data_IF_177230886735
#
_entry.id   IF_177230886735
#
_cell.length_a   1.000
_cell.length_b   1.000
_cell.length_c   1.000
_cell.angle_alpha   90.00
_cell.angle_beta   90.00
_cell.angle_gamma   90.00
#
_symmetry.space_group_name_H-M   'P 1'
#
loop_
_entity.id
_entity.type
_entity.pdbx_description
1 polymer ?
#
# COMPACT_ATOMS: atom_id res chain seq x y z
N UNK A 1 18.46 2.98 -8.99
CA UNK A 1 18.48 1.74 -7.78
C UNK A 1 17.31 2.56 -6.69
N UNK A 2 16.09 1.51 -7.01
CA UNK A 2 15.12 2.01 -6.12
C UNK A 2 14.50 1.35 -5.25
N UNK A 3 14.32 1.50 -4.05
CA UNK A 3 13.32 0.66 -2.82
C UNK A 3 11.74 1.24 -3.06
N UNK A 4 11.25 0.10 -2.59
CA UNK A 4 9.73 0.42 -2.50
C UNK A 4 9.19 0.10 -1.65
N UNK A 5 8.44 0.54 -0.93
CA UNK A 5 7.95 0.42 0.53
C UNK A 5 6.33 0.97 0.61
N UNK A 6 5.46 0.01 0.40
CA UNK A 6 4.19 0.13 0.71
C UNK A 6 3.28 -0.20 2.17
N UNK A 7 2.89 1.13 2.08
CA UNK A 7 1.75 0.62 3.49
C UNK A 7 0.56 0.37 2.91
N UNK A 8 0.61 -1.33 2.85
CA UNK A 8 -0.65 -2.50 2.31
C UNK A 8 -1.79 -2.01 2.81
N UNK A 9 -2.10 -1.36 4.56
CA UNK A 9 -3.41 -1.16 4.68
C UNK A 9 -4.03 0.17 4.35
N UNK A 10 -3.20 1.65 4.43
CA UNK A 10 -2.89 2.46 3.86
C UNK A 10 -4.12 2.61 2.22
N UNK A 11 -3.22 1.79 1.56
CA UNK A 11 -3.34 1.54 0.01
C UNK A 11 -4.79 0.60 -0.13
N UNK A 12 -5.07 -0.10 0.62
CA UNK A 12 -6.64 -1.14 0.72
C UNK A 12 -7.69 -0.03 0.90
N UNK A 13 -7.40 0.12 2.35
CA UNK A 13 -8.45 1.34 2.83
C UNK A 13 -8.97 2.44 1.68
N UNK A 14 -7.80 3.06 0.85
CA UNK A 14 -8.00 3.57 -0.23
C UNK A 14 -9.16 3.13 -1.11
N UNK A 15 -8.36 1.93 -1.69
CA UNK A 15 -9.24 1.49 -3.04
C UNK A 15 -10.57 0.86 -2.46
N UNK A 16 -10.74 0.51 -1.63
CA UNK A 16 -12.04 0.11 -0.94
C UNK A 16 -13.13 1.10 -0.80
N UNK A 17 -12.61 2.50 0.00
CA UNK A 17 -13.50 3.26 0.35
C UNK A 17 -13.52 4.20 -1.06
N UNK A 18 -12.49 4.45 -2.09
CA UNK A 18 -13.27 5.25 -3.39
C UNK A 18 -13.57 4.09 -3.94
N UNK A 19 -12.97 3.23 -4.59
CA UNK A 19 -13.68 2.38 -5.82
C UNK A 19 -14.49 1.22 -5.19
N UNK A 20 -14.34 0.88 -4.05
CA UNK A 20 -15.23 -0.51 -3.15
C UNK A 20 -14.70 -1.61 -4.34
N UNK A 21 -12.81 -1.42 -4.32
CA UNK A 21 -12.11 -2.54 -5.04
C UNK A 21 -10.74 -3.18 -4.27
N UNK A 22 -10.36 -3.63 -4.90
CA UNK A 22 -8.89 -4.56 -4.35
C UNK A 22 -7.67 -3.59 -4.90
N UNK A 23 -6.69 -3.73 -4.28
CA UNK A 23 -5.45 -2.87 -4.64
C UNK A 23 -4.78 -3.81 -5.89
N UNK A 24 -4.43 -3.58 -7.06
CA UNK A 24 -3.08 -4.15 -8.30
C UNK A 24 -2.05 -3.91 -7.54
N UNK A 25 -1.16 -4.74 -6.44
CA UNK A 25 0.25 -4.43 -6.38
C UNK A 25 1.15 -4.53 -7.60
N UNK A 26 0.42 -5.54 -8.22
CA UNK A 26 1.58 -6.03 -9.27
C UNK A 26 1.84 -4.62 -10.60
N UNK A 27 0.57 -3.85 -10.41
CA UNK A 27 1.08 -3.25 -11.18
C UNK A 27 1.35 -1.62 -10.24
N UNK A 28 1.42 -1.64 -9.07
CA UNK A 28 2.18 -0.41 -8.34
C UNK A 28 3.55 -1.03 -8.36
N UNK A 29 3.76 -2.04 -8.16
CA UNK A 29 5.44 -2.46 -8.48
C UNK A 29 5.81 -2.20 -9.67
N UNK A 30 5.28 -2.34 -10.91
CA UNK A 30 5.75 -2.56 -12.10
C UNK A 30 6.38 -0.80 -12.42
N UNK A 31 5.06 -0.22 -12.25
CA UNK A 31 5.13 1.55 -12.08
C UNK A 31 5.89 2.32 -11.59
N UNK A 32 6.25 1.61 -10.14
CA UNK A 32 7.00 2.33 -9.04
C UNK A 32 8.31 1.86 -9.74
N UNK A 33 9.25 0.80 -10.08
CA UNK A 33 10.18 0.62 -10.96
C UNK A 33 10.40 1.33 -12.16
N UNK A 34 9.37 1.12 -13.21
CA UNK A 34 9.50 2.22 -14.42
C UNK A 34 10.82 2.01 -15.15
N UNK A 35 11.13 0.69 -14.83
CA UNK A 35 12.63 -0.03 -15.73
C UNK A 35 13.69 0.15 -15.32
N UNK A 36 13.80 0.73 -13.54
CA UNK A 36 14.79 0.69 -12.33
C UNK A 36 15.33 -0.49 -11.88
N UNK A 37 16.70 -0.34 -11.32
CA UNK A 37 16.71 -1.58 -10.80
C UNK A 37 16.26 -2.22 -9.71
N UNK A 38 15.74 -2.67 -9.01
CA UNK A 38 15.20 -3.02 -7.50
C UNK A 38 15.97 -2.93 -6.63
N UNK A 39 15.94 -2.86 -5.42
CA UNK A 39 16.97 -3.13 -4.26
C UNK A 39 16.04 -4.00 -3.37
N UNK A 40 14.99 -3.42 -3.08
CA UNK A 40 13.95 -4.11 -2.43
C UNK A 40 12.51 -3.97 -2.29
N UNK A 41 11.78 -4.38 -2.38
CA UNK A 41 10.29 -3.59 -1.91
C UNK A 41 9.91 -4.41 -1.04
N UNK A 42 9.05 -3.83 -0.02
CA UNK A 42 8.49 -3.91 0.98
C UNK A 42 7.05 -3.89 1.50
N UNK A 43 6.15 -4.96 1.62
CA UNK A 43 4.82 -4.49 1.74
C UNK A 43 4.62 -4.54 3.58
N UNK A 44 4.11 -3.85 4.59
CA UNK A 44 3.74 -4.18 5.33
C UNK A 44 2.02 -4.04 5.64
N UNK A 45 2.05 -5.23 6.25
CA UNK A 45 0.74 -5.49 6.61
C UNK A 45 0.97 -6.17 7.43
N UNK A 46 -0.81 -5.88 8.28
CA UNK A 46 -1.27 -5.69 9.91
C UNK A 46 -2.31 -7.56 9.31
N UNK A 47 -2.02 -8.17 9.84
CA UNK A 47 -2.59 -9.51 10.36
C UNK A 47 -3.44 -9.30 11.34
N UNK A 48 -4.55 -9.91 11.06
CA UNK A 48 -5.98 -10.22 11.68
C UNK A 48 -5.54 -11.86 12.70
N UNK A 49 -7.03 -12.15 13.20
CA UNK A 49 -7.13 -13.33 14.27
C UNK A 49 -7.41 -14.65 12.82
N UNK A 50 -8.37 -13.93 12.04
CA UNK A 50 -8.89 -14.84 11.42
C UNK A 50 -7.85 -15.36 9.98
N UNK A 51 -6.96 -15.01 9.99
CA UNK A 51 -5.57 -15.43 8.86
C UNK A 51 -6.51 -15.93 7.53
N UNK A 52 -7.67 -15.03 7.02
CA UNK A 52 -7.64 -15.06 5.94
C UNK A 52 -6.79 -14.10 4.93
N UNK A 53 -5.72 -13.73 5.51
CA UNK A 53 -5.19 -12.70 4.67
C UNK A 53 -4.38 -13.29 3.75
N UNK A 54 -3.72 -14.82 4.67
CA UNK A 54 -2.22 -15.79 3.83
C UNK A 54 -2.73 -15.53 2.78
N UNK A 55 -3.73 -15.96 2.05
CA UNK A 55 -3.00 -16.04 0.57
C UNK A 55 -2.76 -14.79 0.01
N UNK A 56 -3.56 -13.97 0.36
CA UNK A 56 -2.91 -12.58 -0.23
C UNK A 56 -1.61 -12.21 -0.01
N UNK A 57 -0.87 -12.26 1.23
CA UNK A 57 0.66 -12.45 1.64
C UNK A 57 1.20 -12.90 0.74
N UNK A 58 1.09 -14.53 0.17
CA UNK A 58 1.83 -15.04 -0.33
C UNK A 58 1.96 -14.49 -2.10
N UNK A 59 0.87 -14.18 -2.16
CA UNK A 59 0.67 -13.63 -3.61
C UNK A 59 1.46 -12.16 -3.45
N UNK A 60 1.59 -11.41 -2.21
CA UNK A 60 3.10 -10.49 -2.32
C UNK A 60 4.26 -10.86 -2.76
N UNK A 61 4.56 -11.76 -2.04
CA UNK A 61 5.27 -12.77 -1.93
C UNK A 61 5.73 -13.17 -3.39
N UNK A 62 5.42 -13.45 -3.85
CA UNK A 62 5.21 -14.29 -5.38
C UNK A 62 5.38 -12.81 -6.10
N UNK A 63 5.20 -11.65 -5.99
CA UNK A 63 5.19 -10.93 -7.10
C UNK A 63 7.06 -10.02 -6.26
N UNK A 64 7.45 -10.54 -5.98
CA UNK A 64 8.78 -10.17 -5.00
C UNK A 64 9.01 -9.26 -4.21
N UNK A 65 7.29 -8.73 -3.50
CA UNK A 65 7.23 -7.89 -2.08
C UNK A 65 7.50 -8.88 -0.83
N UNK A 66 8.84 -8.38 -0.84
CA UNK A 66 8.73 -8.84 0.70
C UNK A 66 7.83 -8.40 2.14
N UNK A 67 6.79 -9.40 2.83
CA UNK A 67 5.95 -8.92 3.64
C UNK A 67 6.75 -8.91 4.94
N UNK A 68 6.60 -8.03 5.62
CA UNK A 68 6.40 -7.15 7.17
C UNK A 68 5.03 -7.22 7.71
N UNK A 69 4.79 -8.37 8.82
CA UNK A 69 3.50 -8.52 9.06
C UNK A 69 3.62 -7.77 10.71
N UNK A 70 2.51 -7.44 11.09
CA UNK A 70 2.63 -7.12 12.74
C UNK A 70 0.76 -7.59 13.00
N UNK A 71 0.70 -8.02 14.42
CA UNK A 71 -0.91 -8.24 14.95
C UNK A 71 -1.37 -7.12 15.07
N UNK A 72 -2.50 -7.18 14.66
CA UNK A 72 -3.54 -6.25 15.41
C UNK A 72 -4.12 -5.91 16.83
N UNK A 73 -3.70 -4.66 17.07
CA UNK A 73 -3.66 -4.80 18.40
C UNK A 73 -5.05 -4.57 19.07
N UNK A 74 -5.78 -4.66 19.98
CA UNK A 74 -7.09 -4.76 20.49
C UNK A 74 -6.87 -4.30 22.25
N UNK A 75 -7.24 -2.90 22.03
CA UNK A 75 -7.10 -2.86 23.58
C UNK A 75 -8.63 -2.85 24.25
N UNK A 76 -8.62 -2.92 25.75
CA UNK A 76 -9.83 -2.60 26.66
C UNK A 76 -10.58 -1.58 25.64
N UNK A 77 -11.77 -2.15 25.74
CA UNK A 77 -13.11 -1.33 25.34
C UNK A 77 -12.83 -1.97 23.70
N UNK A 78 -12.76 -2.76 23.01
CA UNK A 78 -12.63 -2.86 21.44
C UNK A 78 -12.03 -2.26 20.73
N UNK A 79 -10.90 -1.14 21.12
CA UNK A 79 -10.21 -0.05 20.00
C UNK A 79 -9.30 -1.01 19.54
N UNK A 80 -9.44 -1.35 18.04
CA UNK A 80 -8.03 -1.89 16.77
C UNK A 80 -7.41 -0.63 16.70
N UNK A 81 -5.89 -1.14 17.27
CA UNK A 81 -4.72 0.01 16.57
C UNK A 81 -3.61 -0.91 15.98
N UNK A 82 -3.71 -0.63 15.08
CA UNK A 82 -2.31 -1.36 13.59
C UNK A 82 -1.85 -0.44 12.97
N UNK A 83 -0.37 0.06 12.98
CA UNK A 83 -0.16 0.68 12.07
C UNK A 83 1.40 0.78 12.20
N UNK A 84 1.97 0.99 10.41
CA UNK A 84 3.75 0.44 10.01
C UNK A 84 4.47 1.94 10.25
N UNK A 85 3.72 2.97 10.88
CA UNK A 85 4.23 4.16 10.12
C UNK A 85 6.16 4.57 10.77
N UNK A 86 5.86 3.94 12.02
CA UNK A 86 7.29 4.06 13.02
C UNK A 86 8.09 3.09 11.88
N UNK A 87 7.44 1.80 11.73
CA UNK A 87 8.47 0.78 10.96
C UNK A 87 8.89 1.36 9.41
N UNK A 88 7.77 1.54 8.74
CA UNK A 88 8.16 2.20 7.99
C UNK A 88 9.23 3.52 7.55
N UNK A 89 9.17 4.11 8.47
CA UNK A 89 10.35 5.56 8.82
C UNK A 89 11.52 4.65 9.00
N UNK A 90 11.52 3.90 9.49
CA UNK A 90 12.88 3.47 9.89
C UNK A 90 13.85 2.78 8.53
N UNK A 91 12.64 1.95 7.97
CA UNK A 91 13.43 0.93 7.25
C UNK A 91 13.93 2.17 5.85
N UNK A 92 12.63 3.11 5.88
CA UNK A 92 13.14 4.29 4.32
C UNK A 92 14.61 4.90 4.82
N UNK A 93 14.41 5.27 6.32
CA UNK A 93 15.89 5.73 6.52
C UNK A 93 17.03 5.09 6.26
N UNK A 94 16.98 3.51 6.39
CA UNK A 94 18.54 2.67 6.62
C UNK A 94 18.15 2.57 5.45
N UNK A 95 17.35 2.66 4.56
CA UNK A 95 17.76 2.12 2.77
C UNK A 95 18.00 3.39 2.07
N UNK A 96 17.58 4.81 2.46
CA UNK A 96 18.26 5.89 2.38
C UNK A 96 19.83 6.29 2.66
N UNK A 97 20.23 5.46 3.93
CA UNK A 97 21.45 5.92 3.98
C UNK A 97 22.47 4.45 3.51
N UNK A 98 22.11 3.60 2.59
CA UNK A 98 22.03 2.43 1.51
C UNK A 98 22.41 2.94 0.12
N UNK A 99 23.00 2.06 -0.82
CA UNK A 99 23.38 2.40 -2.11
C UNK A 99 21.94 2.05 -2.57
N UNK A 100 20.75 3.11 -2.41
CA UNK A 100 19.51 3.34 -2.59
C UNK A 100 19.61 4.95 -2.92
N UNK A 101 19.48 5.16 -4.69
CA UNK A 101 19.14 6.66 -5.43
C UNK A 101 17.48 6.99 -4.81
N UNK A 102 16.87 5.89 -5.38
CA UNK A 102 15.31 6.80 -5.70
C UNK A 102 14.25 5.65 -4.25
N UNK A 103 13.70 6.35 -3.40
CA UNK A 103 12.68 5.30 -2.51
C UNK A 103 11.31 5.95 -3.12
N UNK A 104 10.25 5.01 -3.43
CA UNK A 104 8.82 5.22 -3.53
C UNK A 104 8.21 4.88 -2.36
N UNK A 105 7.47 5.53 -2.11
CA UNK A 105 6.92 5.32 -0.92
C UNK A 105 4.75 5.26 -1.47
N UNK A 106 4.66 3.66 -1.10
CA UNK A 106 3.17 3.70 -1.73
C UNK A 106 2.21 3.79 -0.27
N UNK A 107 2.09 5.25 -0.05
CA UNK A 107 0.78 5.61 0.88
C UNK A 107 0.48 7.26 0.95
N UNK A 108 -0.92 7.34 1.00
CA UNK A 108 -1.13 8.78 1.17
C UNK A 108 -1.30 9.29 2.37
N UNK A 109 -0.89 8.68 3.48
CA UNK A 109 -0.97 9.36 4.90
C UNK A 109 0.35 10.45 5.13
N UNK A 110 -0.39 11.78 5.27
CA UNK A 110 0.13 13.04 5.47
C UNK A 110 1.21 13.16 6.40
N UNK A 111 0.98 11.74 7.86
CA UNK A 111 2.40 11.73 8.58
C UNK A 111 3.44 11.78 8.19
N UNK A 112 4.02 10.88 6.69
CA UNK A 112 4.72 10.72 6.39
C UNK A 112 5.70 11.88 5.65
N UNK A 113 5.22 12.85 5.95
CA UNK A 113 5.97 14.60 5.32
C UNK A 113 7.59 14.74 5.85
N UNK A 114 7.59 14.72 6.93
CA UNK A 114 8.85 14.77 8.17
C UNK A 114 9.52 14.06 7.30
N UNK A 115 9.47 12.59 6.98
CA UNK A 115 10.39 11.39 6.41
C UNK A 115 10.71 11.81 4.95
N UNK A 116 9.65 12.48 4.38
CA UNK A 116 10.37 12.65 3.02
C UNK A 116 10.92 14.05 2.87
N UNK A 117 10.77 14.71 3.44
CA UNK A 117 11.59 16.27 4.29
C UNK A 117 12.95 15.58 4.51
N UNK A 118 12.96 14.66 5.52
CA UNK A 118 14.43 13.89 6.16
C UNK A 118 15.18 13.48 4.88
N UNK A 119 14.76 12.43 3.97
CA UNK A 119 15.31 11.98 2.84
C UNK A 119 15.58 12.86 1.75
N UNK A 120 14.90 13.83 1.14
CA UNK A 120 15.46 14.42 0.41
C UNK A 120 16.49 15.59 0.71
N UNK A 121 16.90 16.26 1.86
CA UNK A 121 17.91 16.87 2.71
C UNK A 121 19.23 15.95 2.57
N UNK A 122 19.21 14.65 2.61
CA UNK A 122 20.12 13.43 2.44
C UNK A 122 20.42 12.89 1.04
N UNK A 123 19.82 13.56 -0.36
CA UNK A 123 20.28 13.70 -1.18
C UNK A 123 19.49 12.74 -1.64
N UNK A 124 18.26 11.77 -1.16
CA UNK A 124 17.70 11.04 -1.96
C UNK A 124 16.53 11.55 -2.72
N UNK A 125 16.24 10.59 -4.01
CA UNK A 125 14.81 11.36 -4.64
C UNK A 125 13.82 10.57 -4.02
N UNK A 126 12.65 11.30 -3.78
CA UNK A 126 11.58 10.39 -2.54
C UNK A 126 10.53 10.98 -3.78
N UNK A 127 9.77 9.32 -4.26
CA UNK A 127 8.66 9.60 -4.68
C UNK A 127 7.58 8.90 -4.05
N UNK A 128 6.18 9.43 -4.20
CA UNK A 128 4.93 8.76 -3.61
C UNK A 128 3.83 8.29 -4.70
N UNK A 129 3.75 7.31 -4.45
CA UNK A 129 2.20 6.69 -5.51
C UNK A 129 1.06 5.90 -4.74
N UNK A 130 0.07 6.73 -4.79
CA UNK A 130 -1.35 6.27 -4.08
C UNK A 130 -2.36 7.20 -4.78
N UNK A 131 -3.48 6.34 -4.06
CA UNK A 131 -4.97 7.16 -4.62
C UNK A 131 -4.58 8.84 -4.87
N UNK A 132 -4.98 9.95 -5.48
CA UNK A 132 -4.79 11.35 -5.23
C UNK A 132 -6.03 11.82 -4.55
N UNK A 133 -7.43 11.45 -4.78
CA UNK A 133 -8.36 11.58 -3.79
C UNK A 133 -8.34 11.10 -2.74
N UNK A 134 -7.64 10.51 -2.05
CA UNK A 134 -7.37 10.34 -0.26
C UNK A 134 -5.97 10.50 -0.19
N UNK A 135 -5.08 11.19 -0.55
CA UNK A 135 -3.78 11.36 -0.30
C UNK A 135 -3.82 12.96 0.17
N UNK A 136 -2.83 13.26 1.10
CA UNK A 136 -2.93 14.76 2.09
C UNK A 136 -1.90 15.46 1.04
N UNK A 137 -2.78 16.48 0.78
CA UNK A 137 -2.32 17.61 -0.01
C UNK A 137 -0.72 17.76 0.14
N UNK A 138 -0.22 18.45 1.09
CA UNK A 138 0.62 18.35 1.58
C UNK A 138 2.30 17.04 1.35
N UNK A 139 1.60 15.87 1.43
CA UNK A 139 2.50 14.85 1.02
C UNK A 139 2.77 14.70 -0.63
N UNK A 140 2.13 15.30 -1.02
CA UNK A 140 1.57 15.85 -3.20
C UNK A 140 2.86 16.26 -2.99
N UNK A 141 2.81 17.43 -2.24
CA UNK A 141 3.92 19.03 -2.85
C UNK A 141 5.26 18.71 -2.17
N UNK A 142 5.37 17.74 -0.89
CA UNK A 142 6.88 17.62 -0.52
C UNK A 142 7.41 16.45 -1.66
N UNK A 143 6.48 15.54 -2.19
CA UNK A 143 7.13 14.62 -3.04
C UNK A 143 7.98 15.22 -4.07
N UNK A 144 8.96 14.30 -4.66
CA UNK A 144 9.76 14.75 -6.06
C UNK A 144 8.58 14.50 -7.03
N UNK A 145 8.16 13.27 -6.69
CA UNK A 145 7.18 12.92 -7.99
C UNK A 145 5.56 12.02 -7.23
N UNK A 146 5.09 12.61 -7.78
CA UNK A 146 3.31 11.97 -7.36
C UNK A 146 2.65 11.66 -7.78
N UNK A 147 2.91 10.11 -8.03
CA UNK A 147 2.39 9.28 -8.82
C UNK A 147 0.71 8.39 -8.53
N UNK A 148 0.26 9.72 -9.59
CA UNK A 148 -1.69 9.63 -8.81
C UNK A 148 -2.33 8.18 -9.36
N UNK A 149 -2.12 7.29 -8.44
CA UNK A 149 -3.17 6.67 -9.25
C UNK A 149 -4.77 6.56 -9.60
N UNK A 150 -5.32 7.89 -8.80
CA UNK A 150 -6.56 8.30 -9.43
C UNK A 150 -6.92 8.31 -10.38
N UNK A 151 -6.01 8.47 -11.20
CA UNK A 151 -5.69 9.22 -12.58
C UNK A 151 -6.23 8.17 -13.57
N UNK A 152 -6.27 7.06 -13.26
CA UNK A 152 -6.04 5.87 -13.84
C UNK A 152 -6.77 4.73 -12.78
N UNK A 153 -7.61 4.75 -12.44
CA UNK A 153 -8.05 3.66 -11.30
C UNK A 153 -8.26 2.13 -11.68
N UNK A 154 -8.43 2.18 -13.27
CA UNK A 154 -8.97 0.83 -13.03
C UNK A 154 -7.32 -0.05 -13.21
N UNK A 155 -6.61 0.67 -13.47
CA UNK A 155 -5.51 -0.02 -13.91
C UNK A 155 -4.90 -0.58 -12.37
N UNK A 156 -4.62 0.45 -11.65
CA UNK A 156 -4.53 -0.01 -10.02
C UNK A 156 -5.48 -0.58 -9.12
N UNK A 157 -6.73 -1.29 -9.73
CA UNK A 157 -7.54 -1.76 -8.82
C UNK A 157 -8.19 -3.01 -9.77
N UNK A 158 -8.43 -3.73 -8.72
CA UNK A 158 -9.38 -5.11 -8.81
C UNK A 158 -10.84 -5.40 -8.38
N UNK A 159 -11.58 -5.54 -9.22
CA UNK A 159 -12.87 -5.24 -8.95
C UNK A 159 -12.99 -6.89 -8.03
N UNK A 160 -14.14 -6.64 -6.75
CA UNK A 160 -14.48 -7.37 -6.11
C UNK A 160 -15.91 -8.09 -6.91
N UNK A 161 -15.28 -9.12 -7.21
CA UNK A 161 -16.67 -10.26 -7.89
C UNK A 161 -17.63 -10.27 -6.88
N UNK A 162 -18.90 -9.18 -6.95
CA UNK A 162 -20.35 -9.77 -6.18
C UNK A 162 -20.90 -11.63 -6.36
N UNK A 163 -20.30 -12.42 -5.11
CA UNK A 163 -21.22 -13.43 -5.72
C UNK A 163 -22.45 -13.23 -5.74
N UNK A 164 -22.86 -14.14 -6.96
CA UNK A 164 -24.05 -14.31 -7.16
C UNK A 164 -24.85 -15.01 -6.34
N UNK A 165 -25.85 -14.78 -5.53
CA UNK A 165 -26.93 -15.14 -5.03
C UNK A 165 -27.86 -15.39 -5.69
N UNK A 166 -27.59 -16.90 -6.12
CA UNK A 166 -28.56 -18.18 -6.79
C UNK A 166 -29.61 -17.78 -5.81
N UNK A 167 -30.58 -16.99 -6.17
CA UNK A 167 -31.89 -17.10 -5.35
C UNK A 167 -32.97 -18.22 -6.11
N UNK A 168 -32.40 -19.52 -5.88
CA UNK A 168 -33.73 -20.54 -6.08
C UNK A 168 -34.85 -19.94 -5.69
N UNK A 169 -35.15 -19.59 -6.90
CA UNK A 169 -36.96 -20.09 -7.08
C UNK A 169 -37.34 -21.54 -6.53
N UNK A 170 -37.79 -21.46 -5.23
CA UNK A 170 -38.58 -22.61 -5.07
C UNK A 170 -40.04 -22.65 -5.75
N UNK A 171 -40.40 -23.10 -6.95
CA UNK A 171 -41.54 -23.38 -7.28
C UNK A 171 -42.20 -23.85 -6.34
N UNK A 172 -42.98 -23.78 -5.77
CA UNK A 172 -44.24 -24.25 -5.27
C UNK A 172 -45.33 -24.18 -6.08
N UNK A 173 -45.48 -25.21 -6.77
CA UNK A 173 -46.57 -25.61 -7.65
C UNK A 173 -47.98 -26.68 -6.99
N UNK A 174 -49.03 -25.79 -6.80
CA UNK A 174 -50.17 -26.93 -6.09
C UNK A 174 -50.13 -28.57 -7.23
#
# INVERSE_FOLDING_TARGET
RVAVLLDVQNLYHSAKNLYNARVNFNEILKVALSGRKLVRAIGYVIKTETGEETAFFEALIKMGIETKMKDLQIFPGGIKKGDWDVGIAVDAIRLGESSVDSLVLGTGDGDFVPLIEYLKNRGRQVEVIAFGRSTSAKLKEVADEFIDMSANPKKFTIPIKKLRTTRNKTNVGN
#
